data_IF_280498480383
#
_entry.id   IF_280498480383
#
_cell.length_a   1.000
_cell.length_b   1.000
_cell.length_c   1.000
_cell.angle_alpha   90.00
_cell.angle_beta   90.00
_cell.angle_gamma   90.00
#
_symmetry.space_group_name_H-M   'P 1'
#
loop_
_entity.id
_entity.type
_entity.pdbx_description
1 polymer ?
#
# COMPACT_ATOMS: atom_id res chain seq x y z
N UNK A 1 3.78 -22.98 8.87
CA UNK A 1 3.40 -23.46 7.06
C UNK A 1 3.63 -22.34 6.51
N UNK A 2 4.89 -21.75 5.74
CA UNK A 2 5.58 -21.41 4.56
C UNK A 2 4.45 -20.14 4.17
N UNK A 3 4.87 -18.88 4.37
CA UNK A 3 6.33 -18.45 4.21
C UNK A 3 6.83 -18.17 3.12
N UNK A 4 5.95 -17.97 2.22
CA UNK A 4 6.42 -16.95 0.73
C UNK A 4 5.02 -16.76 -0.05
N UNK A 5 5.32 -15.83 -1.27
CA UNK A 5 4.01 -15.40 -2.00
C UNK A 5 4.09 -16.85 -3.09
N UNK A 6 3.13 -17.75 -3.09
CA UNK A 6 2.67 -18.16 -4.58
C UNK A 6 3.10 -17.46 -5.56
N UNK A 7 4.16 -17.90 -6.26
CA UNK A 7 5.04 -17.38 -7.47
C UNK A 7 4.17 -16.62 -8.63
N UNK A 8 4.15 -15.26 -8.59
CA UNK A 8 3.41 -14.73 -9.72
C UNK A 8 3.41 -12.85 -9.27
N UNK A 9 4.41 -12.62 -8.54
CA UNK A 9 3.84 -10.93 -7.95
C UNK A 9 4.16 -10.43 -9.78
N UNK A 10 3.38 -9.69 -10.50
CA UNK A 10 3.31 -9.79 -11.93
C UNK A 10 3.85 -8.18 -12.06
N UNK A 11 4.75 -8.17 -12.95
CA UNK A 11 5.08 -6.97 -13.66
C UNK A 11 4.83 -5.72 -12.47
N UNK A 12 3.43 -5.51 -12.34
CA UNK A 12 2.68 -4.65 -11.51
C UNK A 12 2.00 -5.00 -9.99
N UNK A 13 1.46 -4.05 -9.41
CA UNK A 13 0.40 -5.06 -8.27
C UNK A 13 -0.50 -4.98 -8.66
N UNK A 14 -1.49 -5.81 -8.15
CA UNK A 14 -2.96 -5.83 -8.59
C UNK A 14 -3.84 -4.14 -8.50
N UNK A 15 -3.28 -3.90 -7.61
CA UNK A 15 -4.24 -2.31 -7.42
C UNK A 15 -3.68 -1.58 -8.41
N UNK A 16 -3.03 -1.72 -9.55
CA UNK A 16 -2.56 -1.04 -10.37
C UNK A 16 -3.82 -0.54 -11.37
N UNK A 17 -3.19 0.56 -12.18
CA UNK A 17 -3.98 0.53 -13.24
C UNK A 17 -3.65 -0.03 -14.32
N UNK A 18 -1.99 -0.57 -14.43
CA UNK A 18 -1.21 -1.22 -15.65
C UNK A 18 0.26 -0.06 -15.50
N UNK A 19 0.51 0.58 -14.68
CA UNK A 19 1.42 1.91 -14.44
C UNK A 19 2.02 2.72 -13.13
N UNK A 20 1.53 1.33 -12.26
CA UNK A 20 1.84 1.99 -10.75
C UNK A 20 1.44 2.70 -10.14
N UNK A 21 0.38 3.64 -11.15
CA UNK A 21 -0.89 4.49 -10.20
C UNK A 21 -1.61 3.38 -10.03
N UNK A 22 -3.01 3.42 -9.19
CA UNK A 22 -3.84 3.15 -8.71
C UNK A 22 -5.17 3.17 -9.37
N UNK A 23 -5.77 1.91 -9.33
CA UNK A 23 -7.01 1.88 -9.75
C UNK A 23 -7.96 1.57 -8.68
N UNK A 24 -8.85 2.75 -8.78
CA UNK A 24 -9.81 3.13 -7.80
C UNK A 24 -10.60 2.15 -7.25
N UNK A 25 -11.32 1.25 -8.37
CA UNK A 25 -11.66 0.01 -8.27
C UNK A 25 -11.36 -0.93 -7.68
N UNK A 26 -10.18 -1.37 -7.45
CA UNK A 26 -9.30 -2.41 -7.16
C UNK A 26 -8.79 -2.28 -5.89
N UNK A 27 -7.99 -0.86 -5.71
CA UNK A 27 -7.91 -0.58 -4.35
C UNK A 27 -9.55 -0.44 -3.62
N UNK A 28 -10.17 -0.21 -4.17
CA UNK A 28 -11.75 -0.43 -2.70
C UNK A 28 -11.95 -1.95 -2.90
N UNK A 29 -11.83 -2.61 -3.83
CA UNK A 29 -12.00 -4.26 -3.82
C UNK A 29 -10.91 -4.54 -2.69
N UNK A 30 -9.94 -4.62 -2.49
CA UNK A 30 -8.61 -4.76 -1.28
C UNK A 30 -9.42 -4.13 0.15
N UNK A 31 -9.62 -3.40 0.08
CA UNK A 31 -10.69 -2.93 1.11
C UNK A 31 -11.55 -3.97 1.69
N UNK A 32 -12.70 -4.24 0.65
CA UNK A 32 -14.07 -4.52 1.29
C UNK A 32 -13.82 -6.08 1.25
N UNK A 33 -12.49 -6.86 0.15
CA UNK A 33 -12.79 -8.19 -0.08
C UNK A 33 -11.71 -9.10 1.07
N UNK A 34 -11.18 -8.10 1.72
CA UNK A 34 -9.59 -7.79 2.57
C UNK A 34 -8.73 -8.82 1.63
N UNK A 35 -8.43 -8.44 0.63
CA UNK A 35 -7.43 -9.15 -0.16
C UNK A 35 -6.19 -8.00 -0.51
N UNK A 36 -4.73 -8.85 -0.70
CA UNK A 36 -3.39 -8.07 -0.94
C UNK A 36 -3.46 -6.89 -1.79
N UNK A 37 -3.37 -5.72 -1.92
CA UNK A 37 -2.97 -5.03 -3.00
C UNK A 37 -2.21 -5.19 -4.04
N UNK A 38 -1.24 -6.22 -3.56
CA UNK A 38 0.13 -6.76 -4.43
C UNK A 38 -0.88 -7.99 -5.66
N UNK A 39 -0.81 -8.70 -4.55
CA UNK A 39 -1.28 -10.54 -5.23
C UNK A 39 -2.29 -10.86 -5.38
N UNK A 40 -3.36 -9.91 -5.12
CA UNK A 40 -5.10 -10.49 -4.98
C UNK A 40 -5.02 -11.36 -3.99
N UNK A 41 -4.44 -11.85 -3.26
CA UNK A 41 -4.78 -13.24 -2.10
C UNK A 41 -5.27 -12.53 -1.03
N UNK A 42 -6.19 -13.37 -0.21
CA UNK A 42 -6.57 -13.08 1.53
C UNK A 42 -5.44 -12.37 2.12
N UNK A 43 -5.88 -11.68 2.68
CA UNK A 43 -5.09 -11.05 3.81
C UNK A 43 -5.03 -12.10 4.97
N UNK A 44 -3.86 -12.56 5.53
CA UNK A 44 -3.28 -12.77 6.99
C UNK A 44 -3.02 -11.29 7.57
N UNK A 45 -2.50 -11.75 9.08
CA UNK A 45 -1.92 -11.21 10.10
C UNK A 45 -0.96 -11.31 10.45
N UNK A 46 0.51 -10.26 10.65
CA UNK A 46 -0.29 -8.43 10.63
C UNK A 46 -0.38 -8.11 8.98
N UNK A 47 -1.00 -7.26 8.76
CA UNK A 47 -1.21 -6.67 7.67
C UNK A 47 -0.12 -5.57 7.38
N UNK A 48 0.57 -5.19 6.07
CA UNK A 48 1.50 -4.05 5.91
C UNK A 48 1.16 -2.68 4.90
N UNK A 49 0.87 -1.62 5.41
CA UNK A 49 1.20 -0.54 4.57
C UNK A 49 2.38 0.10 4.30
N UNK A 50 2.34 0.28 3.20
CA UNK A 50 3.38 1.13 2.08
C UNK A 50 3.39 2.55 2.05
N UNK A 51 3.64 3.96 2.19
CA UNK A 51 3.59 4.96 1.83
C UNK A 51 5.14 5.52 1.66
N UNK A 52 4.14 7.04 2.09
CA UNK A 52 5.54 8.36 2.17
C UNK A 52 5.66 8.45 4.11
N UNK A 53 6.44 9.05 4.13
CA UNK A 53 6.41 9.68 5.77
C UNK A 53 5.26 10.68 6.13
N UNK A 54 4.85 11.43 5.15
CA UNK A 54 3.70 12.01 5.19
C UNK A 54 2.22 11.56 5.37
N UNK A 55 1.96 10.35 4.69
CA UNK A 55 0.95 9.69 5.10
C UNK A 55 0.71 8.74 6.29
N UNK A 56 2.12 8.41 6.94
CA UNK A 56 2.39 8.08 8.26
C UNK A 56 2.39 8.81 9.09
N UNK A 57 2.41 9.98 9.53
CA UNK A 57 2.16 11.55 10.10
C UNK A 57 0.74 11.68 10.71
N UNK A 58 -0.07 11.06 9.34
CA UNK A 58 -1.35 11.23 9.12
C UNK A 58 -2.16 10.34 9.34
N UNK A 59 -1.69 9.41 9.57
CA UNK A 59 -2.09 7.74 9.90
C UNK A 59 -2.96 7.21 8.57
N UNK A 60 -2.56 8.03 7.10
CA UNK A 60 -3.64 8.06 5.93
C UNK A 60 -2.94 7.21 4.83
N UNK A 61 -2.68 5.83 4.38
CA UNK A 61 -2.37 5.92 3.60
C UNK A 61 -2.98 5.25 2.18
N UNK A 62 -2.67 6.20 0.78
CA UNK A 62 -3.47 5.34 -0.18
C UNK A 62 -3.01 4.03 -1.09
N UNK A 63 -1.90 3.59 -0.59
CA UNK A 63 -1.57 2.43 -1.22
C UNK A 63 -1.96 0.77 0.16
N UNK A 64 -3.23 0.08 -0.80
CA UNK A 64 -3.77 -0.74 -0.05
C UNK A 64 -2.93 -1.81 0.84
N UNK A 65 -3.91 -2.05 1.59
CA UNK A 65 -2.92 -3.09 2.68
C UNK A 65 -2.60 -4.55 1.60
N UNK A 66 -1.56 -4.64 2.32
CA UNK A 66 -0.88 -5.79 1.91
C UNK A 66 -0.10 -7.07 2.57
N UNK A 67 0.02 -8.47 1.96
CA UNK A 67 1.53 -9.44 3.11
C UNK A 67 2.57 -8.05 3.21
N UNK A 68 3.23 -8.57 4.36
CA UNK A 68 4.52 -8.04 3.90
C UNK A 68 5.74 -8.03 3.53
N UNK A 69 5.59 -9.60 3.04
CA UNK A 69 6.50 -9.64 1.96
C UNK A 69 6.09 -9.00 0.57
N UNK A 70 5.03 -8.89 0.17
CA UNK A 70 4.43 -8.14 -1.14
C UNK A 70 4.64 -6.51 -1.03
N UNK A 71 4.52 -6.16 0.61
CA UNK A 71 4.95 -4.27 1.09
C UNK A 71 6.86 -4.60 1.01
N UNK A 72 7.38 -5.47 1.09
CA UNK A 72 9.17 -5.53 0.79
C UNK A 72 9.30 -5.65 -0.34
N UNK A 73 8.31 -6.38 -1.66
CA UNK A 73 8.88 -6.63 -2.72
C UNK A 73 8.94 -5.08 -3.82
N UNK A 74 7.60 -4.57 -3.08
CA UNK A 74 6.98 -3.15 -3.80
C UNK A 74 8.06 -1.61 -3.39
N UNK A 75 8.59 -2.04 -2.21
CA UNK A 75 9.48 -1.00 -1.88
C UNK A 75 10.89 -1.20 -2.84
N UNK A 76 11.39 -2.43 -2.77
CA UNK A 76 12.69 -2.69 -3.55
C UNK A 76 12.21 -2.62 -5.18
N UNK A 77 11.12 -2.85 -5.53
CA UNK A 77 11.14 -3.19 -7.08
C UNK A 77 10.65 -2.47 -7.66
N UNK A 78 9.59 -1.49 -6.74
CA UNK A 78 8.32 -0.20 -8.03
C UNK A 78 8.88 0.85 -7.23
N UNK A 79 8.57 1.24 -5.81
CA UNK A 79 9.09 2.39 -5.36
C UNK A 79 10.27 3.32 -5.91
N UNK A 80 11.38 2.93 -5.71
CA UNK A 80 12.54 3.03 -6.48
C UNK A 80 12.45 3.42 -8.53
N UNK A 81 11.53 2.99 -9.18
CA UNK A 81 11.66 2.48 -10.57
C UNK A 81 10.72 3.66 -11.35
N UNK A 82 10.36 4.89 -10.86
CA UNK A 82 9.42 5.32 -11.50
C UNK A 82 9.48 6.94 -10.39
N UNK A 83 9.32 7.64 -11.29
CA UNK A 83 9.37 9.45 -10.63
C UNK A 83 7.73 9.65 -9.93
N UNK A 84 6.50 8.54 -10.31
CA UNK A 84 5.77 8.40 -10.33
C UNK A 84 5.76 7.00 -10.01
N UNK A 85 5.41 6.59 -8.32
CA UNK A 85 5.16 5.25 -8.43
C UNK A 85 4.00 5.26 -6.65
N UNK A 86 3.51 3.81 -7.00
CA UNK A 86 2.02 3.21 -5.84
C UNK A 86 1.41 3.70 -5.47
N UNK A 87 1.21 4.75 -6.72
CA UNK A 87 -0.08 5.75 -6.09
C UNK A 87 0.38 7.23 -5.71
N UNK A 88 1.73 7.91 -5.74
CA UNK A 88 2.11 8.95 -5.49
C UNK A 88 2.51 9.27 -7.14
N UNK A 89 2.13 10.91 -7.24
CA UNK A 89 1.83 11.51 -8.37
C UNK A 89 3.82 11.94 -8.80
N UNK A 90 4.26 12.28 -7.50
CA UNK A 90 6.10 12.00 -7.58
C UNK A 90 6.27 11.26 -6.40
N UNK A 91 7.71 11.46 -6.19
CA UNK A 91 8.91 10.59 -5.68
C UNK A 91 9.03 11.14 -4.24
N UNK A 92 8.06 10.21 -3.36
CA UNK A 92 8.29 11.01 -2.04
C UNK A 92 9.78 10.44 -1.38
N UNK A 93 10.12 11.61 -0.63
CA UNK A 93 11.58 11.87 -0.18
C UNK A 93 11.94 10.88 1.19
N UNK A 94 10.87 9.52 1.95
CA UNK A 94 11.22 8.83 2.43
C UNK A 94 10.03 7.76 1.92
N UNK A 95 10.27 6.32 1.60
CA UNK A 95 8.95 5.78 1.91
C UNK A 95 9.52 4.68 3.65
N UNK A 96 7.93 4.63 3.83
CA UNK A 96 7.63 3.63 5.28
C UNK A 96 6.94 2.73 4.67
N UNK A 97 7.34 1.56 5.62
CA UNK A 97 6.41 0.51 5.73
C UNK A 97 6.05 0.27 7.10
N UNK A 98 4.68 0.36 7.68
CA UNK A 98 3.96 -0.26 8.76
C UNK A 98 3.47 -1.78 8.78
N UNK A 99 3.15 -2.28 9.78
CA UNK A 99 2.35 -3.30 10.27
C UNK A 99 1.98 -2.97 11.03
N UNK A 100 0.60 -3.62 10.86
CA UNK A 100 -1.01 -3.18 11.84
C UNK A 100 -1.61 -4.77 12.09
N UNK A 101 -2.61 -5.14 13.14
CA UNK A 101 -3.59 -6.50 13.40
C UNK A 101 -4.38 -5.98 12.79
N UNK A 102 -4.85 -4.54 11.98
CA UNK A 102 -6.10 -3.93 11.61
C UNK A 102 -6.26 -2.45 11.09
N UNK A 103 -6.86 -2.39 10.40
CA UNK A 103 -6.97 -0.99 9.55
C UNK A 103 -8.69 -0.13 9.15
N UNK A 104 -8.74 0.85 9.20
CA UNK A 104 -9.85 1.60 8.94
C UNK A 104 -10.15 1.49 7.17
N UNK A 105 -10.96 1.94 6.61
CA UNK A 105 -11.19 2.25 4.80
C UNK A 105 -11.78 3.47 4.89
N UNK A 106 -11.46 4.46 4.67
CA UNK A 106 -12.52 5.91 4.71
C UNK A 106 -12.29 6.32 3.28
N UNK A 107 -13.80 6.45 2.50
CA UNK A 107 -13.85 6.59 1.17
C UNK A 107 -14.43 8.33 1.21
N UNK A 108 -13.41 9.17 0.68
CA UNK A 108 -13.20 10.41 0.84
C UNK A 108 -14.44 11.00 0.40
N UNK A 109 -14.86 12.11 1.33
CA UNK A 109 -16.02 13.00 0.89
C UNK A 109 -16.33 14.11 -0.51
N UNK A 110 -16.91 14.14 -1.28
CA UNK A 110 -17.14 14.94 -2.45
C UNK A 110 -16.08 16.43 -2.91
N UNK A 111 -16.18 17.10 -1.43
CA UNK A 111 -15.68 18.18 -0.92
C UNK A 111 -14.29 18.07 -0.04
N UNK A 112 -13.31 16.72 -0.29
CA UNK A 112 -12.24 16.60 -0.36
C UNK A 112 -10.78 17.10 -1.73
N UNK A 113 -9.86 17.58 -0.79
CA UNK A 113 -9.04 18.24 -1.97
C UNK A 113 -8.54 16.88 -2.38
N UNK A 114 -8.06 16.06 -1.54
CA UNK A 114 -7.49 14.59 -2.25
C UNK A 114 -9.08 13.77 -2.14
N UNK A 115 -9.34 13.08 -2.90
CA UNK A 115 -10.41 11.81 -3.36
C UNK A 115 -10.04 10.78 -3.01
N UNK A 116 -8.55 10.24 -3.11
CA UNK A 116 -8.26 9.08 -3.06
C UNK A 116 -8.75 8.12 -1.47
N UNK A 117 -9.14 7.14 -1.92
CA UNK A 117 -9.24 6.27 -0.49
C UNK A 117 -8.28 6.46 0.42
N UNK A 118 -8.70 6.19 1.74
CA UNK A 118 -7.56 6.46 2.81
C UNK A 118 -7.41 4.83 3.23
N UNK A 119 -6.80 4.83 3.73
CA UNK A 119 -6.55 3.03 5.08
C UNK A 119 -5.83 4.10 6.16
N UNK A 120 -6.12 3.22 7.04
CA UNK A 120 -5.99 4.08 8.55
C UNK A 120 -5.58 2.81 9.50
N UNK A 121 -3.84 2.33 9.76
CA UNK A 121 -3.79 1.61 10.63
C UNK A 121 -4.07 1.97 11.93
N UNK A 122 -5.36 1.00 12.67
CA UNK A 122 -5.96 1.02 13.92
C UNK A 122 -4.46 0.88 15.46
N UNK A 123 -3.51 0.41 14.80
CA UNK A 123 -2.05 0.11 16.16
C UNK A 123 -0.96 -0.03 15.11
N UNK A 124 -0.16 0.86 15.30
CA UNK A 124 1.51 0.27 14.20
C UNK A 124 2.00 -0.75 15.28
N UNK A 125 2.27 -1.38 14.69
CA UNK A 125 2.81 -2.89 15.42
C UNK A 125 4.48 -2.53 15.25
N UNK A 126 4.99 -2.85 13.74
CA UNK A 126 6.40 -2.66 13.39
C UNK A 126 6.39 -1.46 12.65
N UNK A 127 7.55 -0.63 12.18
CA UNK A 127 7.62 0.64 11.32
C UNK A 127 8.97 0.17 11.11
N UNK A 128 9.13 0.34 9.06
CA UNK A 128 10.51 0.82 8.76
C UNK A 128 10.48 1.46 8.02
N UNK A 129 11.50 2.90 7.58
CA UNK A 129 11.69 3.85 6.83
C UNK A 129 12.72 3.88 6.01
N UNK A 130 12.87 4.26 4.94
CA UNK A 130 14.09 4.53 4.19
C UNK A 130 14.00 5.45 3.10
N UNK A 131 15.07 6.24 3.52
CA UNK A 131 15.08 7.62 2.34
C UNK A 131 15.50 7.63 1.31
N UNK A 132 14.97 7.95 -0.23
CA UNK A 132 15.64 8.46 -1.15
C UNK A 132 16.42 9.12 -1.59
N UNK A 133 18.16 8.42 -2.28
CA UNK A 133 18.74 9.53 -2.40
C UNK A 133 18.83 10.02 -3.33
#
# INVERSE_FOLDING_TARGET
MIDQPRTGIGELPFASMGDLGLDKKRVTQCALSRICGVCALSLDRPVAFVGSGEELERNAFHFPPTHRACAEHALEHWAPSWSASLGHPTQPESWVMVTTSGFEFVRQNADAEDRRPVFSPNSILEQHSQTVA
#
